data_IF_117308714076
#
_entry.id   IF_117308714076
#
_cell.length_a   1.000
_cell.length_b   1.000
_cell.length_c   1.000
_cell.angle_alpha   90.00
_cell.angle_beta   90.00
_cell.angle_gamma   90.00
#
_symmetry.space_group_name_H-M   'P 1'
#
loop_
_entity.id
_entity.type
_entity.pdbx_description
1 polymer ?
#
# COMPACT_ATOMS: atom_id res chain seq x y z
N UNK A 1 15.45 0.91 33.58
CA UNK A 1 15.50 -0.52 34.66
C UNK A 1 14.85 0.18 36.24
N UNK A 2 14.07 1.70 36.20
CA UNK A 2 13.57 1.71 37.94
C UNK A 2 12.44 0.75 38.20
N UNK A 3 11.84 0.02 37.79
CA UNK A 3 10.32 -0.37 37.85
C UNK A 3 10.59 -1.85 38.78
N UNK A 4 11.73 -2.22 38.13
CA UNK A 4 12.58 -3.38 39.13
C UNK A 4 12.87 -3.38 40.51
N UNK A 5 13.43 -2.22 40.63
CA UNK A 5 14.00 -1.30 42.04
C UNK A 5 12.72 -1.36 43.18
N UNK A 6 11.74 -1.39 42.89
CA UNK A 6 10.73 -1.21 43.96
C UNK A 6 9.80 -2.27 44.07
N UNK A 7 10.29 -2.54 45.54
CA UNK A 7 9.34 -4.13 46.17
C UNK A 7 8.18 -3.89 46.03
N UNK A 8 7.24 -2.47 46.16
CA UNK A 8 6.15 -2.60 46.23
C UNK A 8 5.47 -1.91 45.53
N UNK A 9 4.59 -1.97 44.20
CA UNK A 9 3.54 -0.99 43.34
C UNK A 9 3.41 0.33 43.85
N UNK A 10 3.08 0.09 45.27
CA UNK A 10 2.73 1.74 45.43
C UNK A 10 3.67 2.49 45.68
N UNK A 11 4.99 2.25 45.84
CA UNK A 11 6.13 3.59 45.97
C UNK A 11 6.55 3.68 45.23
N UNK A 12 6.75 2.89 43.84
CA UNK A 12 7.06 3.24 42.62
C UNK A 12 6.23 4.40 41.87
N UNK A 13 7.13 5.81 41.92
CA UNK A 13 7.08 6.80 41.79
C UNK A 13 6.96 6.99 39.70
N UNK A 14 6.57 5.63 38.83
CA UNK A 14 6.10 5.38 37.64
C UNK A 14 4.92 4.50 38.03
N UNK A 15 4.62 4.28 39.18
CA UNK A 15 3.50 3.08 38.83
C UNK A 15 2.01 3.82 38.15
N UNK A 16 1.65 4.90 38.18
CA UNK A 16 0.79 5.20 36.84
C UNK A 16 0.96 5.20 35.70
N UNK A 17 2.35 4.30 35.19
CA UNK A 17 2.31 3.90 34.10
C UNK A 17 2.00 2.34 33.74
N UNK A 18 1.54 1.60 35.01
CA UNK A 18 1.93 0.37 35.14
C UNK A 18 -0.33 0.23 35.40
N UNK A 19 -0.94 1.48 35.06
CA UNK A 19 -2.49 1.52 34.87
C UNK A 19 -2.99 0.90 33.60
N UNK A 20 -4.35 0.36 33.88
CA UNK A 20 -4.78 -0.08 32.41
C UNK A 20 -5.04 1.22 31.58
N UNK A 21 -5.49 2.43 32.10
CA UNK A 21 -4.96 3.36 30.82
C UNK A 21 -3.99 3.60 30.37
N UNK A 22 -2.84 3.33 30.98
CA UNK A 22 -1.75 3.41 30.32
C UNK A 22 -1.51 2.68 29.35
N UNK A 23 -1.87 1.16 29.32
CA UNK A 23 -2.03 0.09 28.16
C UNK A 23 -2.88 0.64 27.31
N UNK A 24 -4.19 0.95 27.78
CA UNK A 24 -4.84 1.31 26.23
C UNK A 24 -4.23 2.80 25.67
N UNK A 25 -3.73 3.75 26.13
CA UNK A 25 -3.33 4.47 25.37
C UNK A 25 -1.85 4.31 24.78
N UNK A 26 -1.16 3.83 25.20
CA UNK A 26 -0.09 2.39 24.29
C UNK A 26 -0.78 2.01 23.38
N UNK A 27 -1.42 1.00 23.38
CA UNK A 27 -2.17 0.59 22.63
C UNK A 27 -2.77 1.35 21.42
N UNK A 28 -3.46 2.16 21.49
CA UNK A 28 -3.99 3.30 20.71
C UNK A 28 -2.79 3.96 20.35
N UNK A 29 -1.90 4.60 20.88
CA UNK A 29 -0.55 5.14 20.08
C UNK A 29 0.02 3.99 19.14
N UNK A 30 0.53 3.07 19.38
CA UNK A 30 0.99 1.67 18.68
C UNK A 30 0.21 1.50 17.32
N UNK A 31 -1.68 1.13 17.53
CA UNK A 31 -2.21 1.15 16.46
C UNK A 31 -2.50 2.23 15.76
N UNK A 32 -2.19 3.32 15.94
CA UNK A 32 -1.75 4.56 15.29
C UNK A 32 -0.82 4.99 14.10
N UNK A 33 0.65 4.44 14.81
CA UNK A 33 1.68 4.37 14.58
C UNK A 33 1.65 3.19 13.26
N UNK A 34 1.14 1.83 13.45
CA UNK A 34 0.83 0.88 12.99
C UNK A 34 -0.29 1.06 11.63
N UNK A 35 -1.12 1.66 11.55
CA UNK A 35 -2.12 2.04 10.73
C UNK A 35 -1.44 3.07 9.82
N UNK A 36 -0.80 4.22 10.25
CA UNK A 36 -0.02 5.27 9.27
C UNK A 36 1.04 4.84 8.51
N UNK A 37 1.88 3.64 9.30
CA UNK A 37 3.01 2.89 8.65
C UNK A 37 2.43 2.14 7.11
N UNK A 38 1.09 1.98 7.69
CA UNK A 38 0.36 0.98 6.10
C UNK A 38 -0.21 2.50 5.71
N UNK A 39 0.72 2.63 4.63
CA UNK A 39 0.23 3.39 3.18
C UNK A 39 -0.79 2.92 2.72
N UNK A 40 -1.24 4.82 2.84
CA UNK A 40 -2.73 5.28 2.28
C UNK A 40 -3.35 3.90 1.13
N UNK A 41 -3.74 2.90 1.33
CA UNK A 41 -4.54 1.96 0.34
C UNK A 41 -3.74 1.42 -0.57
N UNK A 42 -4.18 -0.03 -0.94
CA UNK A 42 -3.96 -0.66 -2.00
C UNK A 42 -2.78 0.20 -2.89
N UNK A 43 -1.61 0.18 -3.19
CA UNK A 43 -1.29 0.77 -3.94
C UNK A 43 -1.12 0.35 -5.53
N UNK A 44 -1.31 -0.83 -5.34
CA UNK A 44 -1.31 -1.55 -6.99
C UNK A 44 -2.69 -0.92 -7.37
N UNK A 45 -3.97 -0.65 -7.11
CA UNK A 45 -4.99 -0.63 -7.76
C UNK A 45 -5.17 1.09 -7.79
N UNK A 46 -4.21 1.65 -7.43
CA UNK A 46 -3.59 3.32 -8.07
C UNK A 46 -2.72 3.09 -8.92
N UNK A 47 -1.64 2.52 -9.02
CA UNK A 47 -0.43 1.93 -10.08
C UNK A 47 -1.44 1.50 -11.14
N UNK A 48 -2.34 0.37 -10.72
CA UNK A 48 -3.17 -0.25 -12.15
C UNK A 48 -3.87 1.20 -12.47
N UNK A 49 -4.41 1.73 -12.11
CA UNK A 49 -5.04 2.80 -12.43
C UNK A 49 -4.26 3.93 -13.12
N UNK A 50 -3.42 4.59 -13.42
CA UNK A 50 -2.21 5.21 -13.52
C UNK A 50 -1.79 4.63 -14.77
N UNK A 51 -1.64 3.24 -14.94
CA UNK A 51 -1.04 2.34 -16.26
C UNK A 51 -1.87 2.65 -17.06
N UNK A 52 -3.42 2.01 -16.79
CA UNK A 52 -4.36 1.82 -17.89
C UNK A 52 -3.87 3.43 -18.34
N UNK A 53 -4.42 4.46 -17.74
CA UNK A 53 -4.67 5.96 -18.36
C UNK A 53 -3.33 6.24 -19.06
N UNK A 54 -2.04 6.26 -18.90
CA UNK A 54 -0.79 6.31 -19.70
C UNK A 54 -1.12 5.28 -20.59
N UNK A 55 -1.34 3.80 -20.94
CA UNK A 55 -1.18 3.40 -21.83
C UNK A 55 -2.43 3.84 -22.91
N UNK A 56 -4.12 4.11 -22.86
CA UNK A 56 -4.35 5.21 -23.02
C UNK A 56 -3.91 6.32 -23.96
N UNK A 57 -3.11 6.95 -23.45
CA UNK A 57 -2.90 8.35 -23.85
C UNK A 57 -1.68 8.24 -25.19
N UNK A 58 -0.70 6.92 -24.28
CA UNK A 58 0.27 6.01 -26.04
C UNK A 58 -0.55 6.02 -26.97
N UNK A 59 -1.68 5.06 -27.01
CA UNK A 59 -2.65 4.92 -28.09
C UNK A 59 -3.06 5.58 -28.86
N UNK A 60 -3.25 6.92 -27.99
CA UNK A 60 -4.17 8.06 -28.81
C UNK A 60 -2.86 8.82 -29.53
N UNK A 61 -1.80 8.54 -29.44
CA UNK A 61 -0.46 9.34 -29.61
C UNK A 61 -0.21 8.60 -31.25
N UNK A 62 -0.95 7.28 -31.01
CA UNK A 62 0.02 6.06 -32.27
C UNK A 62 1.22 5.45 -32.03
N UNK A 63 2.34 5.95 -30.57
CA UNK A 63 3.44 5.19 -30.66
C UNK A 63 3.70 3.79 -30.34
N UNK A 64 4.63 3.20 -30.71
CA UNK A 64 4.93 2.07 -30.66
C UNK A 64 4.93 1.71 -29.35
N UNK A 65 4.61 0.72 -28.81
CA UNK A 65 4.87 0.80 -27.30
C UNK A 65 4.86 -1.00 -26.82
N UNK A 66 5.19 -1.57 -25.12
CA UNK A 66 4.99 -2.71 -24.92
C UNK A 66 4.06 -2.11 -24.33
N UNK A 67 2.73 -2.61 -24.40
CA UNK A 67 1.68 -2.72 -23.74
C UNK A 67 1.06 -4.34 -22.82
N UNK A 68 0.47 -3.71 -21.75
CA UNK A 68 0.22 -5.01 -20.76
C UNK A 68 -0.98 -5.50 -21.50
N UNK A 69 -1.26 -6.49 -22.07
CA UNK A 69 -2.76 -6.91 -22.72
C UNK A 69 -3.29 -7.66 -21.50
N UNK A 70 -2.70 -8.11 -20.23
CA UNK A 70 -3.42 -8.90 -19.15
C UNK A 70 -2.23 -8.70 -17.72
N UNK A 71 -3.45 -7.60 -17.45
CA UNK A 71 -3.13 -7.24 -16.14
C UNK A 71 -3.31 -8.10 -14.69
N UNK A 72 -3.66 -9.41 -15.22
CA UNK A 72 -3.55 -10.65 -13.42
C UNK A 72 -2.02 -11.22 -14.02
N UNK A 73 -1.50 -11.82 -15.38
CA UNK A 73 -0.51 -12.34 -15.46
C UNK A 73 0.70 -11.47 -15.49
N UNK A 74 0.31 -10.03 -16.00
CA UNK A 74 1.46 -9.36 -16.36
C UNK A 74 2.03 -8.98 -17.42
N UNK A 75 1.29 -9.72 -18.38
CA UNK A 75 1.94 -10.44 -20.15
C UNK A 75 2.54 -8.69 -21.00
N UNK A 76 3.19 -8.54 -21.09
CA UNK A 76 3.40 -7.30 -21.94
C UNK A 76 3.61 -7.92 -23.56
N UNK A 77 2.96 -6.98 -24.45
CA UNK A 77 3.17 -7.85 -26.08
C UNK A 77 3.46 -6.25 -26.81
N UNK A 78 3.98 -5.94 -27.38
CA UNK A 78 4.46 -4.70 -28.79
C UNK A 78 3.01 -4.31 -29.27
N UNK A 79 2.46 -3.08 -28.72
CA UNK A 79 1.47 -2.50 -29.24
C UNK A 79 1.84 -2.02 -30.66
N UNK A 80 1.33 -2.95 -32.14
CA UNK A 80 0.96 -1.99 -33.32
C UNK A 80 0.02 -1.65 -33.94
N UNK A 81 -0.58 -0.38 -33.63
CA UNK A 81 -1.82 0.30 -34.10
C UNK A 81 -1.91 0.00 -35.82
N UNK A 82 -2.27 -1.60 -35.82
CA UNK A 82 -2.78 -2.01 -37.21
C UNK A 82 -3.90 -2.89 -37.50
N UNK A 83 -4.81 -3.00 -38.36
CA UNK A 83 -6.23 -3.19 -38.09
C UNK A 83 -6.69 -4.68 -37.57
N UNK A 84 -7.74 -4.17 -36.45
CA UNK A 84 -8.28 -5.68 -36.11
C UNK A 84 -9.11 -5.76 -37.23
N UNK A 85 -8.70 -7.19 -37.18
CA UNK A 85 -9.96 -8.05 -38.49
C UNK A 85 -8.41 -8.25 -39.73
N UNK A 86 -7.53 -9.88 -39.62
CA UNK A 86 -7.53 -10.35 -40.99
C UNK A 86 -8.63 -10.67 -41.86
N UNK A 87 -8.60 -10.09 -43.55
CA UNK A 87 -9.71 -9.71 -44.25
C UNK A 87 -9.78 -11.80 -44.85
N UNK A 88 -10.55 -12.15 -43.99
CA UNK A 88 -11.29 -13.52 -44.64
C UNK A 88 -11.41 -13.64 -46.19
N UNK A 89 -9.97 -14.39 -46.58
CA UNK A 89 -10.35 -14.65 -47.85
C UNK A 89 -11.07 -16.00 -48.37
#
# INVERSE_FOLDING_TARGET
MSLLVFENISTCPVKDFLGESQWLKTASEVNAAILSSFGKGPKLQRLLKKLTLNQKQLDERAYEYPRMSDMSTGTVSKYIKGPLFPTVA
#
